data_IF_271830926204
#
_entry.id   IF_271830926204
#
_cell.length_a   1.000
_cell.length_b   1.000
_cell.length_c   1.000
_cell.angle_alpha   90.00
_cell.angle_beta   90.00
_cell.angle_gamma   90.00
#
_symmetry.space_group_name_H-M   'P 1'
#
loop_
_entity.id
_entity.type
_entity.pdbx_description
1 polymer ?
#
# COMPACT_ATOMS: atom_id res chain seq x y z
N UNK A 1 11.14 -0.26 13.56
CA UNK A 1 12.17 0.65 12.08
C UNK A 1 11.16 0.26 10.65
N UNK A 2 10.83 0.98 9.88
CA UNK A 2 10.71 0.59 9.06
C UNK A 2 12.42 -0.03 8.15
N UNK A 3 12.03 -1.15 7.26
CA UNK A 3 13.03 -1.04 6.40
C UNK A 3 13.70 -0.15 5.63
N UNK A 4 14.88 0.14 5.97
CA UNK A 4 15.16 1.28 4.94
C UNK A 4 15.77 0.58 3.59
N UNK A 5 15.08 0.21 2.78
CA UNK A 5 15.27 -0.31 1.74
C UNK A 5 15.53 0.95 0.86
N UNK A 6 16.69 0.59 -0.30
CA UNK A 6 17.11 1.96 -0.70
C UNK A 6 15.85 1.86 -1.90
N UNK A 7 15.88 3.16 -2.49
CA UNK A 7 15.00 3.51 -3.63
C UNK A 7 15.89 2.67 -5.20
N UNK A 8 14.65 2.33 -6.08
CA UNK A 8 15.17 1.80 -7.04
C UNK A 8 15.46 2.63 -8.12
N UNK A 9 16.28 2.16 -8.51
CA UNK A 9 17.00 3.35 -9.99
C UNK A 9 15.97 3.79 -10.77
N UNK A 10 15.78 4.48 -10.93
CA UNK A 10 14.92 5.40 -12.19
C UNK A 10 15.27 4.87 -13.37
N UNK A 11 14.61 3.89 -13.63
CA UNK A 11 14.23 3.32 -15.16
C UNK A 11 14.15 4.14 -16.24
N UNK A 12 13.07 4.58 -15.59
CA UNK A 12 12.17 5.66 -16.80
C UNK A 12 13.39 6.71 -17.64
N UNK A 13 13.20 6.63 -18.99
CA UNK A 13 14.36 7.78 -19.53
C UNK A 13 13.67 8.69 -19.92
N UNK A 14 12.01 9.18 -19.55
CA UNK A 14 11.20 10.36 -19.84
C UNK A 14 11.95 11.07 -18.86
N UNK A 15 11.70 12.32 -19.63
CA UNK A 15 12.08 13.54 -18.98
C UNK A 15 10.55 13.98 -18.30
N UNK A 16 10.36 13.68 -16.88
CA UNK A 16 9.08 14.00 -16.24
C UNK A 16 8.89 15.36 -15.97
N UNK A 17 10.68 15.65 -15.67
CA UNK A 17 9.66 17.62 -15.22
C UNK A 17 9.25 18.45 -16.40
N UNK A 18 9.76 18.24 -17.63
CA UNK A 18 9.29 18.50 -18.66
C UNK A 18 8.00 17.68 -18.81
N UNK A 19 7.33 17.12 -18.91
CA UNK A 19 5.42 16.54 -18.81
C UNK A 19 5.25 17.03 -18.07
N UNK A 20 5.64 16.95 -16.42
CA UNK A 20 4.38 18.18 -15.09
C UNK A 20 4.56 19.25 -15.90
N UNK A 21 5.58 20.26 -16.46
CA UNK A 21 5.67 21.37 -16.83
C UNK A 21 4.55 21.82 -17.78
N UNK A 22 4.41 20.71 -18.84
CA UNK A 22 3.06 20.72 -19.75
C UNK A 22 1.78 21.21 -19.51
N UNK A 23 1.09 22.26 -19.97
CA UNK A 23 -0.17 22.71 -19.41
C UNK A 23 -0.88 21.73 -20.46
N UNK A 24 -1.74 21.64 -21.00
CA UNK A 24 -2.62 20.65 -21.28
C UNK A 24 -3.81 21.61 -21.75
N UNK A 25 -4.00 21.93 -23.33
CA UNK A 25 -4.77 22.94 -24.10
C UNK A 25 -5.98 22.17 -24.44
N UNK A 26 -7.10 22.63 -24.84
CA UNK A 26 -7.84 22.35 -25.43
C UNK A 26 -7.89 21.87 -26.74
N UNK A 27 -7.32 22.39 -27.70
CA UNK A 27 -7.17 21.67 -28.79
C UNK A 27 -6.24 20.40 -29.06
N UNK A 28 -5.44 20.31 -28.20
CA UNK A 28 -5.05 18.94 -27.59
C UNK A 28 -5.95 17.62 -27.86
N UNK A 29 -7.27 17.83 -27.48
CA UNK A 29 -7.93 16.88 -27.25
C UNK A 29 -9.04 16.71 -28.71
N UNK A 30 -9.38 18.02 -29.85
CA UNK A 30 -10.20 17.90 -30.75
C UNK A 30 -9.70 16.58 -31.94
N UNK A 31 -8.44 15.65 -31.75
CA UNK A 31 -8.65 14.85 -32.48
C UNK A 31 -9.23 13.43 -32.05
N UNK A 32 -9.47 13.26 -30.91
CA UNK A 32 -10.00 12.23 -29.57
C UNK A 32 -10.83 11.89 -30.45
N UNK A 33 -11.48 10.13 -30.65
CA UNK A 33 -12.88 10.04 -30.58
C UNK A 33 -13.40 10.05 -29.08
N UNK A 34 -14.98 10.06 -29.52
CA UNK A 34 -16.17 10.65 -28.91
C UNK A 34 -16.00 9.12 -27.73
N UNK A 35 -16.95 9.26 -26.60
CA UNK A 35 -16.31 8.35 -25.69
C UNK A 35 -17.59 7.65 -25.44
N UNK A 36 -17.96 6.38 -26.31
CA UNK A 36 -19.31 5.85 -26.68
C UNK A 36 -19.58 4.94 -25.43
N UNK A 37 -21.24 4.67 -25.44
CA UNK A 37 -21.68 3.81 -24.71
C UNK A 37 -21.47 2.54 -24.59
N UNK A 38 -20.87 1.93 -25.55
CA UNK A 38 -20.27 0.27 -25.61
C UNK A 38 -18.79 0.57 -25.02
N UNK A 39 -18.03 1.87 -24.83
CA UNK A 39 -16.71 1.74 -24.00
C UNK A 39 -16.93 1.84 -22.84
N UNK A 40 -18.13 2.58 -22.64
CA UNK A 40 -18.64 2.63 -20.79
C UNK A 40 -18.80 1.51 -20.49
N UNK A 41 -19.37 0.41 -21.38
CA UNK A 41 -20.19 -0.73 -21.25
C UNK A 41 -19.10 -1.91 -20.79
N UNK A 42 -18.05 -1.69 -20.94
CA UNK A 42 -16.81 -2.41 -21.04
C UNK A 42 -16.04 -1.78 -19.79
N UNK A 43 -16.28 -0.76 -19.61
CA UNK A 43 -15.58 -0.04 -18.56
C UNK A 43 -15.29 -0.93 -17.09
N UNK A 44 -14.44 -1.61 -16.49
CA UNK A 44 -14.01 -1.86 -15.54
C UNK A 44 -13.42 -0.72 -14.69
N UNK A 45 -14.52 -0.61 -13.32
CA UNK A 45 -13.78 0.15 -11.77
C UNK A 45 -13.14 -1.13 -11.56
N UNK A 46 -11.70 -0.50 -11.89
CA UNK A 46 -10.80 -1.34 -10.69
C UNK A 46 -10.60 -0.35 -9.79
N UNK A 47 -10.77 -0.71 -8.49
CA UNK A 47 -10.58 -0.03 -6.94
C UNK A 47 -9.40 -0.22 -7.04
N UNK A 48 -8.36 0.80 -7.14
CA UNK A 48 -6.97 0.93 -7.45
C UNK A 48 -6.54 0.72 -5.96
N UNK A 49 -5.56 -0.19 -5.57
CA UNK A 49 -5.10 -0.64 -3.90
C UNK A 49 -4.68 -1.75 -3.91
N UNK A 50 -3.72 -1.92 -2.90
CA UNK A 50 -2.74 -3.43 -2.07
C UNK A 50 -4.60 -4.43 -2.10
N UNK A 51 -4.72 -5.67 -3.18
CA UNK A 51 -5.43 -6.67 -2.28
C UNK A 51 -5.72 -7.09 -1.35
N UNK A 52 -6.90 -7.02 -0.69
CA UNK A 52 -7.21 -7.58 0.49
C UNK A 52 -6.33 -8.78 0.67
N UNK A 53 -5.84 -8.66 2.29
CA UNK A 53 -5.35 -9.62 2.75
C UNK A 53 -6.51 -10.86 3.36
N UNK A 54 -6.58 -11.79 3.28
CA UNK A 54 -7.47 -12.99 3.84
C UNK A 54 -7.63 -13.00 5.24
N UNK A 55 -6.26 -13.09 5.76
CA UNK A 55 -6.50 -12.80 7.23
C UNK A 55 -5.52 -11.07 7.81
N UNK A 56 -6.57 -10.49 8.03
CA UNK A 56 -5.85 -8.91 8.28
C UNK A 56 -5.33 -9.00 9.59
N UNK A 57 -4.27 -8.75 10.12
CA UNK A 57 -4.33 -8.29 11.91
C UNK A 57 -5.14 -7.35 12.28
N UNK A 58 -6.00 -7.50 13.06
CA UNK A 58 -7.18 -6.98 14.25
C UNK A 58 -6.31 -5.91 15.35
N UNK A 59 -7.06 -4.61 15.31
CA UNK A 59 -6.45 -3.97 16.75
C UNK A 59 -7.41 -4.92 17.53
N UNK A 60 -6.96 -5.28 18.89
CA UNK A 60 -7.32 -5.47 19.94
C UNK A 60 -6.96 -4.78 20.71
N UNK A 61 -8.27 -4.37 21.76
CA UNK A 61 -7.66 -3.73 23.28
C UNK A 61 -8.04 -5.17 24.84
N UNK A 62 -6.79 -5.41 24.67
CA UNK A 62 -6.12 -6.41 25.38
C UNK A 62 -5.23 -5.70 26.71
N UNK A 63 -6.40 -6.34 28.01
CA UNK A 63 -5.58 -6.41 29.72
C UNK A 63 -4.10 -7.13 29.66
N UNK A 64 -2.76 -7.20 29.66
CA UNK A 64 -1.99 -7.64 29.82
C UNK A 64 -1.01 -7.56 31.35
N UNK A 65 -0.25 -8.60 32.29
CA UNK A 65 0.46 -7.69 33.34
C UNK A 65 1.55 -7.30 33.11
N UNK A 66 1.78 -6.36 33.87
CA UNK A 66 3.04 -5.17 33.24
C UNK A 66 3.95 -6.25 32.94
N UNK A 67 4.46 -7.04 33.77
CA UNK A 67 5.68 -7.60 33.78
C UNK A 67 5.80 -8.95 32.45
N UNK A 68 4.77 -9.29 31.68
CA UNK A 68 4.47 -9.73 30.47
C UNK A 68 5.05 -8.66 29.45
N UNK A 69 4.30 -7.46 29.65
CA UNK A 69 4.67 -6.43 28.55
C UNK A 69 6.35 -6.00 28.28
N UNK A 70 6.91 -6.03 29.76
CA UNK A 70 8.46 -5.40 29.83
C UNK A 70 9.22 -6.56 29.03
N UNK A 71 8.68 -8.06 29.38
CA UNK A 71 9.58 -9.42 29.11
C UNK A 71 9.87 -9.11 27.30
N UNK A 72 8.31 -8.54 26.29
CA UNK A 72 7.82 -8.86 25.28
C UNK A 72 8.99 -7.72 24.80
N UNK A 73 9.02 -6.38 25.57
CA UNK A 73 9.40 -5.40 25.03
C UNK A 73 10.73 -5.67 24.97
N UNK A 74 11.43 -5.98 25.66
CA UNK A 74 12.88 -6.38 26.59
C UNK A 74 13.74 -7.21 25.28
N UNK A 75 12.70 -7.97 24.47
CA UNK A 75 13.16 -8.94 23.19
C UNK A 75 13.73 -7.65 22.15
N UNK A 76 13.12 -6.33 22.01
CA UNK A 76 13.55 -5.38 21.21
C UNK A 76 12.37 -5.08 20.29
N UNK A 77 13.24 -4.82 18.92
CA UNK A 77 11.88 -4.16 18.05
C UNK A 77 11.11 -4.98 17.19
N UNK A 78 9.64 -5.04 17.15
CA UNK A 78 9.00 -6.43 16.77
C UNK A 78 8.37 -7.28 17.79
N UNK A 79 8.65 -7.18 18.80
CA UNK A 79 8.26 -8.10 20.37
C UNK A 79 6.82 -8.37 19.95
N UNK A 80 5.83 -7.53 18.80
CA UNK A 80 4.33 -7.61 19.23
C UNK A 80 4.10 -8.88 18.09
N UNK A 81 4.72 -8.98 16.98
CA UNK A 81 4.87 -9.49 16.07
C UNK A 81 5.43 -11.14 16.52
N UNK A 82 6.64 -11.11 17.03
CA UNK A 82 7.09 -12.35 18.38
C UNK A 82 5.72 -12.42 19.14
N UNK A 83 5.10 -11.90 19.82
CA UNK A 83 4.03 -12.58 20.41
C UNK A 83 2.91 -13.16 19.63
N UNK A 84 2.57 -12.42 18.92
CA UNK A 84 1.64 -12.69 17.66
C UNK A 84 1.79 -13.84 17.02
N UNK A 85 3.14 -14.11 16.19
CA UNK A 85 3.22 -15.21 16.24
C UNK A 85 3.49 -16.84 16.95
N UNK A 86 3.65 -16.54 18.33
CA UNK A 86 3.97 -17.58 19.13
C UNK A 86 2.22 -17.75 19.73
N UNK A 87 1.62 -16.83 19.44
CA UNK A 87 -0.14 -17.27 20.03
C UNK A 87 -0.17 -18.14 19.25
N UNK A 88 -0.31 -17.72 17.89
CA UNK A 88 -0.89 -18.66 16.35
C UNK A 88 0.18 -20.50 16.43
N UNK A 89 0.92 -20.40 17.01
CA UNK A 89 1.17 -21.48 17.33
C UNK A 89 0.92 -22.53 18.44
N UNK A 90 0.47 -21.81 19.85
CA UNK A 90 -0.21 -22.41 20.59
C UNK A 90 -1.85 -22.75 20.28
N UNK A 91 -1.62 -24.02 20.17
CA UNK A 91 -3.01 -24.74 19.76
C UNK A 91 -2.97 -25.74 20.92
#
# INVERSE_FOLDING_TARGET
MPASKPASRRSLKSDLARVDAHRIKKGEYEELPELTEEMLAHAKINKGGRPPSENPRKQLTLRLPADVIERWKASGPGWQTRMADRLSKVR
#
